data_IF_321686206945
#
_entry.id   IF_321686206945
#
_cell.length_a   1.000
_cell.length_b   1.000
_cell.length_c   1.000
_cell.angle_alpha   90.00
_cell.angle_beta   90.00
_cell.angle_gamma   90.00
#
_symmetry.space_group_name_H-M   'P 1'
#
loop_
_entity.id
_entity.type
_entity.pdbx_description
1 polymer ?
#
# COMPACT_ATOMS: atom_id res chain seq x y z
N UNK A 1 16.06 25.89 -11.29
CA UNK A 1 15.43 25.65 -10.01
C UNK A 1 15.23 23.58 -10.24
N UNK A 2 16.27 23.03 -9.19
CA UNK A 2 16.42 21.99 -9.02
C UNK A 2 15.18 20.52 -9.27
N UNK A 3 14.30 21.83 -9.13
CA UNK A 3 13.11 20.77 -9.36
C UNK A 3 12.71 19.75 -10.12
N UNK A 4 13.06 20.19 -11.43
CA UNK A 4 12.79 18.67 -12.21
C UNK A 4 13.37 17.45 -11.86
N UNK A 5 14.74 18.09 -11.40
CA UNK A 5 14.98 16.83 -10.92
C UNK A 5 14.77 15.81 -9.23
N UNK A 6 15.18 17.24 -8.85
CA UNK A 6 13.99 16.57 -7.64
C UNK A 6 12.89 16.04 -7.62
N UNK A 7 11.58 16.59 -8.59
CA UNK A 7 10.67 15.44 -8.33
C UNK A 7 10.65 14.16 -9.18
N UNK A 8 11.63 14.16 -9.92
CA UNK A 8 12.40 12.50 -10.48
C UNK A 8 12.42 11.41 -9.40
N UNK A 9 13.47 12.33 -9.14
CA UNK A 9 14.46 11.70 -7.65
C UNK A 9 13.15 11.30 -6.59
N UNK A 10 12.42 12.11 -6.39
CA UNK A 10 11.47 11.09 -4.93
C UNK A 10 10.28 10.62 -5.79
N UNK A 11 9.76 10.51 -7.22
CA UNK A 11 9.32 9.58 -7.57
C UNK A 11 10.01 8.48 -7.91
N UNK A 12 11.63 8.22 -7.74
CA UNK A 12 12.19 6.82 -7.60
C UNK A 12 12.36 6.73 -6.07
N UNK A 13 12.80 7.22 -5.41
CA UNK A 13 12.59 7.10 -4.39
C UNK A 13 11.18 6.11 -3.64
N UNK A 14 10.51 6.87 -3.81
CA UNK A 14 8.90 6.54 -3.16
C UNK A 14 8.78 5.35 -4.19
N UNK A 15 9.04 4.87 -5.58
CA UNK A 15 9.04 3.58 -6.20
C UNK A 15 9.62 2.29 -5.67
N UNK A 16 10.72 2.95 -5.40
CA UNK A 16 11.45 1.62 -4.45
C UNK A 16 10.98 1.21 -3.48
N UNK A 17 10.94 2.42 -2.28
CA UNK A 17 10.47 1.94 -1.24
C UNK A 17 8.56 1.04 -1.36
N UNK A 18 7.95 1.80 -2.25
CA UNK A 18 6.94 0.89 -2.02
C UNK A 18 6.81 -0.49 -2.81
N UNK A 19 7.71 -0.58 -3.99
CA UNK A 19 8.12 -1.59 -4.97
C UNK A 19 8.38 -2.92 -3.69
N UNK A 20 9.59 -2.57 -2.49
CA UNK A 20 10.21 -3.39 -1.92
C UNK A 20 9.59 -3.75 -1.07
N UNK A 21 8.40 -2.98 -0.24
CA UNK A 21 7.58 -2.80 0.54
C UNK A 21 6.25 -4.04 0.32
N UNK A 22 5.82 -4.02 -1.15
CA UNK A 22 4.91 -4.32 -1.13
C UNK A 22 5.66 -5.99 -1.93
N UNK A 23 6.48 -5.85 -2.26
CA UNK A 23 7.08 -7.49 -2.99
C UNK A 23 7.37 -8.11 -1.55
N UNK A 24 7.74 -7.68 -0.40
CA UNK A 24 8.04 -8.23 1.19
C UNK A 24 6.97 -8.92 2.06
N UNK A 25 5.63 -7.91 1.49
CA UNK A 25 4.52 -8.47 1.93
C UNK A 25 3.89 -9.03 1.24
N UNK A 26 3.71 -9.38 -0.05
CA UNK A 26 3.34 -10.62 -0.72
C UNK A 26 3.78 -11.41 -0.64
N UNK A 27 4.98 -11.38 -0.45
CA UNK A 27 5.92 -12.76 -0.54
C UNK A 27 5.80 -13.74 0.64
N UNK A 28 5.77 -12.82 2.03
CA UNK A 28 5.46 -13.30 3.29
C UNK A 28 3.76 -13.77 3.34
N UNK A 29 2.86 -13.10 2.30
CA UNK A 29 1.70 -13.61 2.35
C UNK A 29 1.68 -15.35 1.41
N UNK A 30 2.67 -15.07 0.49
CA UNK A 30 2.33 -16.28 -0.51
C UNK A 30 3.25 -17.46 0.55
N UNK A 31 4.47 -17.29 1.41
CA UNK A 31 4.77 -18.25 2.01
C UNK A 31 4.25 -19.16 3.25
N UNK A 32 3.98 -18.07 3.89
CA UNK A 32 2.58 -18.02 5.12
C UNK A 32 1.57 -17.45 4.87
N UNK A 33 0.48 -18.30 3.90
CA UNK A 33 -1.28 -17.32 4.03
C UNK A 33 -2.11 -17.17 5.65
N UNK A 34 -1.31 -18.63 5.92
CA UNK A 34 -2.10 -18.82 7.23
C UNK A 34 -2.04 -17.92 8.59
N UNK A 35 -0.45 -18.05 8.54
CA UNK A 35 -0.03 -17.08 9.83
C UNK A 35 -0.52 -15.44 9.69
N UNK A 36 -0.43 -15.17 8.23
CA UNK A 36 -0.73 -13.79 7.81
C UNK A 36 -2.22 -13.68 8.13
N UNK A 37 -3.14 -14.53 7.78
CA UNK A 37 -4.72 -14.18 7.92
C UNK A 37 -4.74 -14.63 9.31
N UNK A 38 -4.42 -14.79 10.40
CA UNK A 38 -4.78 -14.91 11.74
C UNK A 38 -3.78 -13.76 12.09
N UNK A 39 -3.06 -13.18 12.06
CA UNK A 39 -2.05 -12.19 12.23
C UNK A 39 -2.95 -10.93 11.88
N UNK A 40 -4.09 -11.24 10.90
CA UNK A 40 -4.63 -9.64 10.63
C UNK A 40 -6.11 -9.71 10.92
N UNK A 41 -6.78 -10.99 11.10
CA UNK A 41 -7.64 -11.54 12.10
C UNK A 41 -7.63 -11.05 13.55
N UNK A 42 -6.05 -11.04 14.21
CA UNK A 42 -6.14 -10.64 15.96
C UNK A 42 -6.03 -9.06 15.41
N UNK A 43 -5.69 -8.37 14.99
CA UNK A 43 -5.19 -7.30 14.53
C UNK A 43 -6.69 -6.52 14.48
N UNK A 44 -7.22 -7.29 13.60
CA UNK A 44 -9.03 -6.66 13.48
C UNK A 44 -10.05 -6.45 14.33
N UNK A 45 -9.65 -7.86 15.42
CA UNK A 45 -10.32 -7.90 16.76
C UNK A 45 -9.81 -7.46 18.21
N UNK A 46 -8.86 -6.20 18.03
CA UNK A 46 -8.81 -5.50 18.92
C UNK A 46 -8.89 -4.07 18.52
N UNK A 47 -9.73 -3.14 19.07
CA UNK A 47 -9.96 -1.70 18.53
C UNK A 47 -8.63 -0.87 18.42
N UNK A 48 -7.70 -1.37 19.63
CA UNK A 48 -6.68 -0.43 19.98
C UNK A 48 -5.53 -0.92 18.88
N UNK A 49 -5.30 -2.01 18.10
CA UNK A 49 -4.69 -2.59 17.16
C UNK A 49 -4.85 -1.61 15.92
N UNK A 50 -6.26 -1.75 15.65
CA UNK A 50 -6.70 -1.27 14.56
C UNK A 50 -6.75 0.43 14.25
N UNK A 51 -6.94 0.97 15.43
CA UNK A 51 -6.81 2.28 15.47
C UNK A 51 -5.78 2.69 15.19
N UNK A 52 -4.20 2.04 15.90
CA UNK A 52 -2.74 2.23 15.18
C UNK A 52 -2.61 2.06 14.15
N UNK A 53 -2.98 0.91 13.85
CA UNK A 53 -2.98 0.33 11.83
C UNK A 53 -3.09 1.50 10.82
N UNK A 54 -4.28 2.17 11.42
CA UNK A 54 -5.10 3.07 10.50
C UNK A 54 -4.27 4.20 10.41
N UNK A 55 -4.05 4.85 11.50
CA UNK A 55 -3.27 5.80 11.73
C UNK A 55 -2.36 6.26 11.42
N UNK A 56 -1.27 4.53 11.40
CA UNK A 56 -0.31 4.36 10.75
C UNK A 56 -0.67 4.42 9.31
N UNK A 57 -1.56 3.98 8.70
CA UNK A 57 -1.70 4.06 7.22
C UNK A 57 -1.87 5.25 6.43
N UNK A 58 -2.81 6.67 7.39
CA UNK A 58 -2.94 7.50 7.15
C UNK A 58 -1.99 8.35 7.02
N UNK A 59 -1.17 8.18 8.05
CA UNK A 59 0.11 9.04 8.32
C UNK A 59 1.17 8.72 6.87
N UNK A 60 0.75 7.26 6.90
CA UNK A 60 2.18 6.62 5.82
C UNK A 60 1.52 7.49 4.01
N UNK A 61 0.29 7.76 3.98
CA UNK A 61 -0.70 8.09 3.17
C UNK A 61 0.16 9.05 2.76
N UNK A 62 -0.19 10.58 3.49
CA UNK A 62 0.13 11.44 3.56
C UNK A 62 1.85 11.95 3.25
N UNK A 63 2.46 11.08 4.13
CA UNK A 63 4.14 11.30 3.65
C UNK A 63 4.12 10.88 1.88
N UNK A 64 3.56 10.19 1.57
CA UNK A 64 3.57 9.71 0.29
C UNK A 64 2.76 11.20 -0.67
N UNK A 65 1.28 11.54 -0.21
CA UNK A 65 0.62 12.32 -1.30
C UNK A 65 1.32 13.57 -1.23
N UNK A 66 1.91 14.24 0.07
CA UNK A 66 1.74 16.00 0.33
C UNK A 66 3.23 16.11 -0.83
N UNK A 67 4.87 15.23 -1.08
CA UNK A 67 5.45 15.48 -1.46
C UNK A 67 4.54 15.20 -2.97
N UNK A 68 4.27 13.90 -3.41
CA UNK A 68 4.51 13.39 -4.58
C UNK A 68 2.59 13.15 -4.85
N UNK A 69 2.28 14.60 -5.56
CA UNK A 69 0.55 14.52 -5.83
C UNK A 69 0.74 14.80 -7.10
N UNK A 70 0.95 13.81 -8.07
CA UNK A 70 1.36 14.17 -9.61
C UNK A 70 0.03 13.32 -10.81
N UNK A 71 -1.00 14.34 -11.06
CA UNK A 71 -1.73 13.70 -11.74
C UNK A 71 -1.17 13.81 -13.16
N UNK A 72 -0.40 12.77 -13.85
CA UNK A 72 -0.15 13.18 -15.38
C UNK A 72 0.03 11.28 -15.46
N UNK A 73 -0.24 11.37 -16.57
CA UNK A 73 -0.52 10.03 -17.48
C UNK A 73 0.95 9.28 -17.51
N UNK A 74 1.46 9.19 -16.87
CA UNK A 74 2.79 8.12 -16.38
C UNK A 74 3.07 7.46 -15.70
N UNK A 75 4.17 6.82 -15.24
CA UNK A 75 4.40 5.73 -13.96
C UNK A 75 3.82 6.50 -12.82
N UNK A 76 4.83 7.58 -12.33
CA UNK A 76 4.23 8.17 -11.42
C UNK A 76 2.98 8.20 -10.80
N UNK A 77 1.27 8.16 -11.67
CA UNK A 77 0.79 7.87 -11.31
C UNK A 77 0.02 7.43 -10.48
N UNK A 78 0.80 5.96 -10.65
CA UNK A 78 0.37 4.66 -9.85
C UNK A 78 0.69 5.06 -8.51
N UNK A 79 2.03 6.00 -7.96
CA UNK A 79 2.23 5.97 -6.69
C UNK A 79 1.21 7.07 -6.02
N UNK A 80 0.88 8.02 -6.80
CA UNK A 80 -0.38 9.04 -6.55
C UNK A 80 -1.20 8.40 -6.22
N UNK A 81 -2.06 7.01 -7.07
CA UNK A 81 -3.15 6.55 -6.42
C UNK A 81 -2.94 5.20 -5.37
N UNK A 82 -1.81 5.10 -5.10
CA UNK A 82 -2.02 4.03 -4.06
C UNK A 82 -1.65 4.62 -2.80
N UNK A 83 -1.13 6.15 -2.73
CA UNK A 83 -1.45 6.75 -1.63
C UNK A 83 -2.89 7.12 -1.18
N UNK A 84 -3.50 7.81 -2.56
CA UNK A 84 -5.03 8.51 -2.48
C UNK A 84 -5.41 6.89 -1.77
N UNK A 85 -5.73 5.47 -2.22
CA UNK A 85 -6.57 5.11 -1.94
C UNK A 85 -5.95 4.19 -0.48
N UNK A 86 -4.46 4.28 0.17
CA UNK A 86 -4.28 4.24 1.62
C UNK A 86 -4.95 5.14 1.88
N UNK A 87 -5.21 6.40 2.05
CA UNK A 87 -5.48 7.44 2.62
C UNK A 87 -7.27 7.00 3.39
N UNK A 88 -7.74 6.44 1.88
CA UNK A 88 -9.40 6.54 1.73
C UNK A 88 -9.47 5.09 2.57
N UNK A 89 -8.68 4.17 2.65
CA UNK A 89 -8.40 2.92 3.32
C UNK A 89 -8.31 3.43 5.03
N UNK A 90 -7.25 3.77 5.20
CA UNK A 90 -6.99 4.12 6.61
C UNK A 90 -8.27 5.15 7.03
N UNK A 91 -8.95 6.17 6.60
CA UNK A 91 -9.75 6.52 6.97
C UNK A 91 -10.92 5.99 7.15
N UNK A 92 -11.63 4.98 5.99
CA UNK A 92 -12.90 4.65 6.44
C UNK A 92 -12.40 3.33 7.32
N UNK A 93 -11.03 3.10 7.83
CA UNK A 93 -11.22 1.85 8.96
C UNK A 93 -11.17 2.72 10.15
N UNK A 94 -10.99 3.81 10.10
CA UNK A 94 -10.38 4.37 11.78
C UNK A 94 -12.13 5.31 11.80
N UNK A 95 -12.73 5.53 10.58
CA UNK A 95 -14.61 6.46 11.06
C UNK A 95 -15.20 5.27 11.34
N UNK A 96 -15.52 4.18 10.40
CA UNK A 96 -16.32 3.04 10.14
C UNK A 96 -15.48 1.93 10.35
N UNK A 97 -14.93 1.30 11.90
CA UNK A 97 -13.98 0.61 11.97
C UNK A 97 -15.00 -1.22 11.62
N UNK A 98 -16.56 -1.08 11.98
CA UNK A 98 -16.82 -2.35 12.23
C UNK A 98 -17.25 -2.61 10.47
N UNK A 99 -17.71 -1.55 10.02
CA UNK A 99 -18.18 -2.01 8.38
C UNK A 99 -16.16 -2.48 7.42
N UNK A 100 -15.10 -1.56 8.07
CA UNK A 100 -14.37 -2.46 7.53
C UNK A 100 -13.40 -3.64 8.03
N UNK A 101 -13.74 -3.89 9.40
CA UNK A 101 -13.08 -5.30 9.93
C UNK A 101 -14.60 -6.73 8.24
N UNK A 102 -15.71 -6.20 8.63
CA UNK A 102 -16.71 -7.08 7.93
C UNK A 102 -16.20 -7.34 6.35
N UNK A 103 -16.10 -5.99 5.94
CA UNK A 103 -15.10 -5.95 4.28
C UNK A 103 -14.51 -6.70 4.13
N UNK A 104 -13.17 -7.01 5.18
CA UNK A 104 -11.72 -7.12 5.07
C UNK A 104 -11.86 -8.81 5.48
N UNK A 105 -12.85 -9.33 6.42
CA UNK A 105 -12.77 -10.46 6.64
C UNK A 105 -13.80 -10.83 5.50
N UNK A 106 -14.99 -10.87 4.68
CA UNK A 106 -15.60 -11.29 3.96
C UNK A 106 -14.35 -11.42 2.62
N UNK A 107 -13.51 -10.41 2.30
CA UNK A 107 -12.40 -10.53 1.46
C UNK A 107 -11.65 -11.91 1.66
N UNK A 108 -11.06 -12.17 2.44
CA UNK A 108 -9.98 -12.85 3.07
C UNK A 108 -10.88 -14.15 3.11
N UNK A 109 -12.04 -14.66 3.08
CA UNK A 109 -12.70 -15.73 2.94
C UNK A 109 -12.93 -16.24 1.49
N UNK A 110 -12.83 -14.82 0.92
CA UNK A 110 -13.02 -14.93 -1.20
C UNK A 110 -11.46 -15.76 -1.28
N UNK A 111 -12.10 -16.61 -2.43
CA UNK A 111 -10.44 -17.32 -3.37
C UNK A 111 -9.85 -16.14 -3.54
N UNK A 112 -10.69 -14.97 -3.84
CA UNK A 112 -10.07 -14.03 -5.19
C UNK A 112 -8.82 -13.70 -4.62
N UNK A 113 -8.63 -13.67 -3.08
CA UNK A 113 -7.79 -13.18 -2.47
C UNK A 113 -6.61 -13.34 -2.64
N UNK A 114 -5.99 -14.59 -3.44
CA UNK A 114 -4.44 -14.81 -3.85
C UNK A 114 -5.14 -14.12 -5.34
N UNK A 115 -5.45 -14.29 -5.67
CA UNK A 115 -5.87 -13.48 -7.50
C UNK A 115 -4.78 -11.67 -6.74
N UNK A 116 -5.61 -11.11 -5.42
CA UNK A 116 -5.30 -10.02 -5.15
C UNK A 116 -4.17 -9.55 -4.88
N UNK A 117 -3.39 -10.83 -4.05
CA UNK A 117 -1.94 -10.90 -3.88
C UNK A 117 -0.67 -10.54 -5.20
N UNK A 118 -1.58 -11.70 -5.74
CA UNK A 118 -0.67 -11.66 -7.57
C UNK A 118 -0.64 -10.17 -7.80
N UNK A 119 -1.92 -9.37 -8.06
CA UNK A 119 -1.65 -8.51 -8.73
C UNK A 119 -1.23 -7.38 -8.28
N UNK A 120 -1.14 -7.60 -6.39
CA UNK A 120 -0.43 -6.36 -5.61
C UNK A 120 1.19 -6.74 -5.79
N UNK A 121 1.50 -8.13 -6.15
CA UNK A 121 3.28 -8.31 -6.36
C UNK A 121 3.67 -8.09 -7.49
N UNK A 122 3.02 -8.08 -8.67
CA UNK A 122 3.24 -7.83 -10.21
C UNK A 122 3.22 -5.98 -10.39
N UNK A 123 2.37 -5.42 -9.28
CA UNK A 123 2.72 -3.94 -9.07
C UNK A 123 3.82 -3.25 -8.39
N UNK A 124 3.84 -4.30 -7.18
CA UNK A 124 5.47 -4.14 -6.53
C UNK A 124 6.81 -3.98 -7.65
N UNK A 125 6.91 -5.19 -8.21
CA UNK A 125 7.87 -5.78 -9.49
C UNK A 125 7.89 -4.54 -10.24
N UNK A 126 7.03 -3.76 -10.66
CA UNK A 126 6.64 -3.18 -11.44
C UNK A 126 7.08 -1.58 -11.38
N UNK A 127 6.80 -1.48 -9.90
CA UNK A 127 7.19 0.23 -9.65
C UNK A 127 8.72 -0.11 -9.12
N UNK A 128 9.25 -0.90 -8.15
CA UNK A 128 10.39 -1.39 -7.99
C UNK A 128 11.63 -1.30 -9.23
N UNK A 129 11.07 -1.94 -9.85
CA UNK A 129 11.67 -2.22 -11.44
C UNK A 129 11.97 -0.58 -12.59
N UNK A 130 10.76 0.26 -12.35
CA UNK A 130 10.82 1.67 -12.75
C UNK A 130 11.37 2.66 -11.73
N UNK A 131 11.72 2.27 -10.41
CA UNK A 131 12.62 3.00 -9.31
C UNK A 131 14.05 3.03 -9.70
N UNK A 132 14.26 1.46 -9.82
CA UNK A 132 15.97 1.75 -10.07
C UNK A 132 16.35 2.31 -11.30
N UNK A 133 15.56 1.69 -12.46
CA UNK A 133 15.47 2.49 -14.03
C UNK A 133 15.82 3.49 -14.02
N UNK A 134 14.83 4.62 -13.23
CA UNK A 134 15.28 5.29 -13.40
C UNK A 134 16.79 6.38 -12.65
N UNK A 135 16.91 5.38 -11.70
CA UNK A 135 18.04 6.24 -11.17
C UNK A 135 19.60 5.35 -11.95
N UNK A 136 19.37 4.85 -12.97
CA UNK A 136 20.70 4.65 -13.53
C UNK A 136 20.74 5.39 -14.97
#
# INVERSE_FOLDING_TARGET
>A
MCYPMSLATVSSFFAQVIGFYLILICLAMLFHPERFKKTINLVLGHPASLFICSATNILFALVILIPHNIWVASWPLLITVIGWLSLLKGTVSLFFPEKYVKMTVKLMKNPSYQIWTWVWLLLGLYLAWMGFAQNI
#
